data_IF_844147728743
#
_entry.id   IF_844147728743
#
_cell.length_a   1.000
_cell.length_b   1.000
_cell.length_c   1.000
_cell.angle_alpha   90.00
_cell.angle_beta   90.00
_cell.angle_gamma   90.00
#
_symmetry.space_group_name_H-M   'P 1'
#
loop_
_entity.id
_entity.type
_entity.pdbx_description
1 polymer ?
#
# COMPACT_ATOMS: atom_id res chain seq x y z
N UNK A 1 -13.55 -0.79 -9.23
CA UNK A 1 -12.34 -1.26 -9.83
C UNK A 1 -11.47 -0.53 -8.40
N UNK A 2 -9.58 -1.19 -8.36
CA UNK A 2 -9.30 -0.98 -7.02
C UNK A 2 -7.83 -0.78 -8.09
N UNK A 3 -7.12 0.22 -7.60
CA UNK A 3 -5.76 0.45 -8.00
C UNK A 3 -5.08 0.00 -7.19
N UNK A 4 -3.59 -0.70 -7.27
CA UNK A 4 -2.41 -0.61 -6.21
C UNK A 4 -1.71 -0.51 -7.10
N UNK A 5 -0.58 0.32 -6.29
CA UNK A 5 0.72 0.86 -6.39
C UNK A 5 1.73 0.16 -5.46
N UNK A 6 2.70 -0.42 -6.08
CA UNK A 6 3.81 -0.86 -4.78
C UNK A 6 5.06 -1.20 -5.54
N UNK A 7 6.21 -1.16 -4.90
CA UNK A 7 7.86 -1.22 -5.39
C UNK A 7 7.92 -2.81 -4.45
N UNK A 8 8.20 -3.62 -4.94
CA UNK A 8 8.77 -4.70 -4.29
C UNK A 8 9.72 -4.98 -3.15
N UNK A 9 10.59 -4.27 -3.50
CA UNK A 9 11.67 -3.91 -2.88
C UNK A 9 12.16 -1.85 -3.09
N UNK A 10 13.05 -1.71 -2.04
CA UNK A 10 13.56 -0.48 -2.08
C UNK A 10 15.33 -0.30 -2.32
N UNK A 11 15.27 0.29 -3.57
CA UNK A 11 17.26 0.34 -4.07
C UNK A 11 17.31 1.75 -3.97
N UNK A 12 17.86 2.45 -3.14
CA UNK A 12 18.34 3.55 -2.78
C UNK A 12 20.02 3.46 -3.75
N UNK A 13 19.82 4.91 -4.57
CA UNK A 13 20.87 5.37 -5.33
C UNK A 13 22.33 5.22 -4.57
N UNK A 14 22.59 5.45 -3.07
CA UNK A 14 23.70 5.72 -2.57
C UNK A 14 23.98 4.17 -2.26
N UNK A 15 23.19 3.45 -2.01
CA UNK A 15 23.71 2.03 -1.79
C UNK A 15 24.13 1.14 -2.86
N UNK A 16 23.27 1.17 -4.12
CA UNK A 16 23.53 0.31 -5.76
C UNK A 16 23.27 -0.84 -5.13
N UNK A 17 22.15 -1.49 -3.83
CA UNK A 17 21.45 -2.26 -3.56
C UNK A 17 20.56 -2.35 -2.96
N UNK A 18 19.58 -3.56 -2.67
CA UNK A 18 18.30 -3.48 -1.92
C UNK A 18 18.82 -3.63 -0.36
N UNK A 19 17.52 -2.86 -0.15
CA UNK A 19 17.89 -2.17 1.31
C UNK A 19 16.72 -2.75 2.04
N UNK A 20 16.46 -2.88 3.29
CA UNK A 20 15.63 -2.65 4.65
C UNK A 20 14.37 -1.53 4.49
N UNK A 21 14.74 -0.27 3.85
CA UNK A 21 13.65 0.82 4.09
C UNK A 21 12.30 0.49 3.11
N UNK A 22 11.68 1.14 3.90
CA UNK A 22 9.96 1.20 3.44
C UNK A 22 9.45 1.09 1.92
N UNK A 23 8.61 1.04 1.33
CA UNK A 23 8.37 0.75 0.10
C UNK A 23 7.11 1.66 -0.08
N UNK A 24 6.90 2.94 -0.64
CA UNK A 24 5.55 3.78 -0.82
C UNK A 24 4.71 2.93 -1.26
N UNK A 25 3.28 2.64 -0.89
CA UNK A 25 2.37 1.97 -1.01
C UNK A 25 1.10 2.71 -0.78
N UNK A 26 -0.15 2.51 -2.31
CA UNK A 26 -0.73 3.18 -2.73
C UNK A 26 -1.96 2.09 -2.75
N UNK A 27 -3.46 2.27 -2.38
CA UNK A 27 -4.56 1.46 -2.50
C UNK A 27 -5.42 2.83 -2.53
N UNK A 28 -6.00 2.80 -4.22
CA UNK A 28 -6.83 3.56 -4.67
C UNK A 28 -8.36 2.64 -4.75
N UNK A 29 -9.08 3.68 -4.53
CA UNK A 29 -10.87 2.33 -4.52
C UNK A 29 -12.28 3.48 -4.38
N UNK A 30 -13.59 3.20 -4.49
CA UNK A 30 -14.50 3.54 -4.41
C UNK A 30 -15.07 4.00 -2.50
N UNK A 31 -13.67 2.78 -2.02
CA UNK A 31 -14.08 3.09 -0.60
C UNK A 31 -13.04 4.06 -0.07
N UNK A 32 -12.40 4.87 -0.56
CA UNK A 32 -11.46 5.86 -0.16
C UNK A 32 -11.44 7.08 0.02
N UNK A 33 -12.78 7.65 -0.38
CA UNK A 33 -13.23 8.92 -0.24
C UNK A 33 -13.31 10.33 0.34
N UNK A 34 -12.03 10.01 0.96
CA UNK A 34 -11.17 11.11 1.75
C UNK A 34 -10.13 10.96 2.65
N UNK A 35 -9.25 9.70 2.70
CA UNK A 35 -8.23 9.60 2.95
C UNK A 35 -7.06 9.72 2.16
N UNK A 36 -5.78 9.73 2.86
CA UNK A 36 -4.50 9.98 1.74
C UNK A 36 -3.75 10.75 1.85
N UNK A 37 -2.92 11.15 0.88
CA UNK A 37 -1.65 11.77 1.02
C UNK A 37 -1.84 12.78 -0.23
N UNK A 38 -1.34 13.82 -0.45
CA UNK A 38 -1.48 14.53 -1.59
C UNK A 38 -0.74 14.21 -2.92
N UNK A 39 0.46 13.42 -2.02
CA UNK A 39 1.64 12.87 -3.33
C UNK A 39 1.47 11.78 -3.01
N UNK A 40 2.41 11.00 -4.32
CA UNK A 40 2.98 9.65 -4.03
C UNK A 40 4.74 9.57 -4.25
N UNK A 41 5.20 9.77 -2.70
CA UNK A 41 6.27 9.47 -2.48
C UNK A 41 6.91 8.72 -1.35
N UNK A 42 8.12 8.78 -0.84
CA UNK A 42 8.45 8.24 0.36
C UNK A 42 7.73 8.90 1.91
N UNK A 43 8.07 10.09 1.75
CA UNK A 43 7.33 11.07 2.85
C UNK A 43 6.00 11.01 3.37
N UNK A 44 5.39 11.35 1.83
CA UNK A 44 4.03 11.52 2.09
C UNK A 44 3.33 10.05 2.58
N UNK A 45 3.65 9.39 2.00
CA UNK A 45 3.23 7.67 1.82
C UNK A 45 3.69 7.30 3.77
N UNK A 46 3.90 7.64 4.52
CA UNK A 46 4.64 7.27 5.47
C UNK A 46 3.85 7.99 6.69
N UNK A 47 2.83 8.82 5.92
CA UNK A 47 1.74 9.79 7.02
C UNK A 47 0.16 9.58 6.10
N UNK A 48 0.24 8.00 5.19
CA UNK A 48 -0.95 7.79 5.08
C UNK A 48 -1.74 7.01 5.62
N UNK A 49 -2.84 6.76 5.39
CA UNK A 49 -4.34 5.88 6.75
C UNK A 49 -4.00 4.66 6.58
N UNK A 50 -3.15 3.92 5.44
CA UNK A 50 -2.65 2.79 5.66
C UNK A 50 -1.52 2.57 6.84
N UNK A 51 -0.60 3.56 7.25
CA UNK A 51 0.43 3.09 8.09
C UNK A 51 1.49 2.00 6.72
N UNK A 52 2.09 1.60 8.17
CA UNK A 52 3.14 0.78 7.86
C UNK A 52 2.98 -1.14 7.73
N UNK A 53 2.74 -1.90 6.94
CA UNK A 53 2.05 -3.06 6.85
C UNK A 53 3.10 -4.05 6.25
N UNK A 54 2.83 -5.42 6.49
CA UNK A 54 3.52 -6.51 5.66
C UNK A 54 2.94 -6.26 4.30
N UNK A 55 4.06 -6.60 3.13
CA UNK A 55 3.71 -6.90 1.98
C UNK A 55 2.52 -8.09 1.63
N UNK A 56 2.69 -8.98 2.72
CA UNK A 56 1.91 -10.29 2.49
C UNK A 56 0.45 -9.47 2.86
N UNK A 57 0.07 -8.75 3.42
CA UNK A 57 -0.94 -8.20 4.05
C UNK A 57 -2.35 -7.50 2.55
N UNK A 58 -1.12 -6.95 1.59
CA UNK A 58 -1.67 -6.48 0.39
C UNK A 58 -2.80 -6.87 -0.57
N UNK A 59 -2.50 -8.29 -0.73
CA UNK A 59 -3.56 -8.49 -1.58
C UNK A 59 -5.01 -8.91 -0.62
N UNK A 60 -4.98 -9.23 0.71
CA UNK A 60 -5.95 -8.99 1.55
C UNK A 60 -6.81 -7.68 1.28
N UNK A 61 -6.10 -6.98 1.58
CA UNK A 61 -6.22 -4.98 1.14
C UNK A 61 -7.11 -5.02 -0.07
N UNK A 62 -6.25 -5.44 -1.05
CA UNK A 62 -6.78 -5.43 -2.21
C UNK A 62 -7.92 -6.31 -2.34
N UNK A 63 -8.56 -7.48 -2.23
CA UNK A 63 -9.22 -8.00 -2.55
C UNK A 63 -10.87 -7.57 -1.36
N UNK A 64 -10.14 -7.16 -0.44
CA UNK A 64 -11.60 -6.15 0.44
C UNK A 64 -11.81 -5.02 -0.06
N UNK A 65 -11.24 -4.30 -1.05
CA UNK A 65 -11.61 -3.01 -1.76
C UNK A 65 -12.47 -3.32 -2.92
N UNK A 66 -12.30 -4.85 -3.15
CA UNK A 66 -12.84 -5.16 -4.69
C UNK A 66 -14.23 -6.03 -4.06
N UNK A 67 -14.41 -5.96 -3.19
CA UNK A 67 -15.77 -6.74 -2.66
C UNK A 67 -15.43 -8.39 -2.48
N UNK A 68 -14.17 -9.05 -2.97
CA UNK A 68 -13.78 -10.34 -3.15
C UNK A 68 -13.55 -11.17 -2.03
N UNK A 69 -13.82 -10.52 -0.72
CA UNK A 69 -13.66 -11.50 0.53
C UNK A 69 -14.72 -11.89 0.71
N UNK A 70 -14.32 -13.18 1.31
CA UNK A 70 -15.65 -14.21 1.95
C UNK A 70 -15.76 -13.55 3.59
N UNK A 71 -16.75 -13.47 4.24
CA UNK A 71 -16.56 -13.41 6.22
C UNK A 71 -16.64 -14.72 6.20
N UNK A 72 -15.57 -14.71 7.34
CA UNK A 72 -15.29 -16.00 8.25
C UNK A 72 -15.48 -16.09 9.18
N UNK A 73 -16.29 -17.11 9.63
CA UNK A 73 -17.35 -16.90 10.83
C UNK A 73 -18.56 -16.89 10.35
N UNK A 74 -19.75 -17.27 11.97
CA UNK A 74 -20.88 -16.82 11.62
C UNK A 74 -21.42 -15.57 11.80
#
# INVERSE_FOLDING_TARGET
DVLMIAGDHATPAIMAAHSWHQVPFLLHSKLTKGQGVPTFDEKACALGAIGSIPATSVMVLGLSHAGKMTKFGP
#
